data_IF_196263168709
#
_entry.id   IF_196263168709
#
_cell.length_a   1.000
_cell.length_b   1.000
_cell.length_c   1.000
_cell.angle_alpha   90.00
_cell.angle_beta   90.00
_cell.angle_gamma   90.00
#
_symmetry.space_group_name_H-M   'P 1'
#
loop_
_entity.id
_entity.type
_entity.pdbx_description
1 polymer ?
#
# COMPACT_ATOMS: atom_id res chain seq x y z
N UNK A 1 -55.89 31.19 24.72
CA UNK A 1 -57.08 30.89 24.74
C UNK A 1 -57.36 29.11 24.74
N UNK A 2 -56.76 28.48 25.54
CA UNK A 2 -57.83 28.05 26.71
C UNK A 2 -59.26 27.46 26.30
N UNK A 3 -59.43 26.31 27.23
CA UNK A 3 -60.53 25.44 27.22
C UNK A 3 -60.01 24.18 26.39
N UNK A 4 -60.52 22.88 27.46
CA UNK A 4 -60.77 22.11 27.77
C UNK A 4 -61.99 21.10 27.83
N UNK A 5 -62.47 19.65 27.75
CA UNK A 5 -62.61 18.87 28.62
C UNK A 5 -62.58 17.73 28.31
N UNK A 6 -61.78 16.77 28.80
CA UNK A 6 -61.79 15.41 29.93
C UNK A 6 -63.18 14.63 29.79
N UNK A 7 -62.41 13.23 29.99
CA UNK A 7 -63.43 12.19 30.56
C UNK A 7 -62.35 11.01 30.43
N UNK A 8 -61.50 10.39 31.33
CA UNK A 8 -61.99 9.74 32.19
C UNK A 8 -62.77 8.31 32.80
N UNK A 9 -61.72 7.73 32.75
CA UNK A 9 -61.52 5.99 33.81
C UNK A 9 -63.04 5.08 33.54
N UNK A 10 -62.47 3.69 33.32
CA UNK A 10 -62.87 2.85 34.40
C UNK A 10 -61.35 1.47 34.32
N UNK A 11 -60.82 1.49 34.87
CA UNK A 11 -59.63 0.12 35.58
C UNK A 11 -60.64 -1.07 36.50
N UNK A 12 -59.89 -2.44 35.80
CA UNK A 12 -59.73 -3.15 37.17
C UNK A 12 -58.82 -4.11 36.71
N UNK A 13 -57.88 -4.33 37.73
CA UNK A 13 -57.19 -4.86 38.58
C UNK A 13 -57.22 -6.71 38.17
N UNK A 14 -55.78 -6.83 38.07
CA UNK A 14 -55.15 -8.89 38.46
C UNK A 14 -55.18 -9.81 37.74
N UNK A 15 -53.81 -10.51 38.19
CA UNK A 15 -52.33 -10.98 38.05
C UNK A 15 -52.03 -12.14 37.51
N UNK A 16 -51.38 -12.79 36.39
CA UNK A 16 -50.78 -13.75 36.88
C UNK A 16 -49.44 -14.03 35.62
N UNK A 17 -48.37 -14.42 36.65
CA UNK A 17 -46.76 -15.07 36.34
C UNK A 17 -46.29 -14.93 34.55
N UNK A 18 -45.27 -14.41 34.42
CA UNK A 18 -43.81 -14.99 34.41
C UNK A 18 -43.52 -16.10 33.49
N UNK A 19 -43.42 -15.78 31.71
CA UNK A 19 -42.16 -16.47 31.35
C UNK A 19 -41.27 -15.05 30.24
N UNK A 20 -39.94 -15.60 30.43
CA UNK A 20 -39.58 -14.02 29.64
C UNK A 20 -39.19 -15.50 28.29
N UNK A 21 -39.14 -14.80 26.92
CA UNK A 21 -38.35 -15.11 26.26
C UNK A 21 -36.66 -14.60 26.11
N UNK A 22 -35.90 -15.47 26.57
CA UNK A 22 -34.55 -15.39 26.12
C UNK A 22 -34.29 -14.75 24.60
N UNK A 23 -33.80 -13.68 25.09
CA UNK A 23 -33.33 -12.98 23.30
C UNK A 23 -31.49 -13.56 23.68
N UNK A 24 -31.35 -13.98 22.28
CA UNK A 24 -30.18 -14.75 22.16
C UNK A 24 -29.36 -12.99 21.84
N UNK A 25 -28.04 -12.97 22.75
CA UNK A 25 -27.67 -11.62 22.57
C UNK A 25 -26.68 -12.59 21.36
N UNK A 26 -26.81 -12.26 19.95
CA UNK A 26 -26.05 -11.89 19.34
C UNK A 26 -25.21 -10.30 18.99
N UNK A 27 -24.34 -10.89 20.09
CA UNK A 27 -23.07 -10.19 20.37
C UNK A 27 -22.10 -11.29 19.32
N UNK A 28 -22.94 -11.18 17.99
CA UNK A 28 -21.73 -12.06 16.66
C UNK A 28 -20.89 -10.16 16.80
N UNK A 29 -19.61 -9.96 17.59
CA UNK A 29 -18.52 -9.50 17.69
C UNK A 29 -18.08 -10.21 16.26
N UNK A 30 -18.10 -9.42 14.79
CA UNK A 30 -17.37 -9.61 13.97
C UNK A 30 -15.98 -9.16 14.11
N UNK A 31 -15.22 -10.23 14.65
CA UNK A 31 -13.71 -10.54 14.98
C UNK A 31 -13.63 -9.82 13.32
N UNK A 32 -13.13 -8.00 13.19
CA UNK A 32 -12.09 -7.75 12.61
C UNK A 32 -10.90 -8.60 12.62
N UNK A 33 -10.92 -9.41 11.57
CA UNK A 33 -9.39 -10.46 11.72
C UNK A 33 -8.65 -9.38 11.06
N UNK A 34 -7.61 -8.88 12.00
CA UNK A 34 -6.47 -8.46 12.11
C UNK A 34 -5.95 -8.45 10.72
N UNK A 35 -5.72 -8.04 9.69
CA UNK A 35 -5.01 -9.17 9.18
C UNK A 35 -3.50 -9.19 8.96
N UNK A 36 -3.37 -10.16 9.46
CA UNK A 36 -2.09 -10.77 9.98
C UNK A 36 -0.76 -10.44 8.52
N UNK A 37 -0.08 -8.91 9.19
CA UNK A 37 0.99 -9.15 8.39
C UNK A 37 2.30 -10.01 8.20
N UNK A 38 2.99 -9.90 7.23
CA UNK A 38 4.15 -10.93 7.30
C UNK A 38 4.91 -10.62 8.42
N UNK A 39 5.59 -11.57 9.08
CA UNK A 39 6.41 -11.77 10.10
C UNK A 39 7.39 -11.21 9.85
N UNK A 40 8.19 -11.42 8.34
CA UNK A 40 9.20 -10.70 8.13
C UNK A 40 9.17 -9.07 8.41
N UNK A 41 7.86 -8.46 8.03
CA UNK A 41 7.81 -6.55 8.00
C UNK A 41 8.63 -6.19 9.49
N UNK A 42 7.87 -7.10 10.83
CA UNK A 42 8.09 -6.68 12.33
C UNK A 42 9.95 -7.17 11.98
N UNK A 43 10.04 -8.35 11.56
CA UNK A 43 11.84 -8.89 11.95
C UNK A 43 12.32 -6.80 11.22
N UNK A 44 11.76 -6.88 10.23
CA UNK A 44 12.68 -5.82 9.40
C UNK A 44 12.89 -4.24 10.14
N UNK A 45 11.43 -3.90 10.65
CA UNK A 45 11.21 -3.04 11.22
C UNK A 45 12.17 -2.67 12.70
N UNK A 46 12.49 -3.58 13.11
CA UNK A 46 13.03 -3.87 14.49
C UNK A 46 15.16 -3.92 14.05
N UNK A 47 15.03 -4.16 12.97
CA UNK A 47 16.62 -4.04 12.24
C UNK A 47 17.14 -2.64 11.57
N UNK A 48 16.42 -2.05 11.15
CA UNK A 48 17.00 -1.03 10.00
C UNK A 48 17.38 0.13 10.24
N UNK A 49 16.81 0.75 11.95
CA UNK A 49 17.74 1.74 12.91
C UNK A 49 18.66 1.91 13.06
N UNK A 50 19.56 0.36 12.97
CA UNK A 50 20.13 0.00 14.18
C UNK A 50 21.69 -0.63 12.96
N UNK A 51 21.30 -0.24 12.15
CA UNK A 51 22.80 -0.93 10.63
C UNK A 51 22.22 -0.08 9.67
N UNK A 52 23.26 -0.53 8.59
CA UNK A 52 23.82 -0.02 7.42
C UNK A 52 22.80 0.05 6.57
N UNK A 53 22.29 0.84 5.39
CA UNK A 53 21.52 0.09 4.14
C UNK A 53 22.15 -0.76 3.60
N UNK A 54 23.70 -1.08 3.33
CA UNK A 54 23.88 -2.95 2.78
C UNK A 54 23.62 -3.90 3.38
N UNK A 55 23.67 -3.67 4.73
CA UNK A 55 23.94 -4.58 5.98
C UNK A 55 21.74 -4.87 6.04
N UNK A 56 21.27 -3.82 5.93
CA UNK A 56 19.49 -4.11 5.43
C UNK A 56 19.39 -4.30 4.48
N UNK A 57 20.13 -3.88 3.46
CA UNK A 57 19.59 -4.78 2.16
C UNK A 57 20.01 -6.70 2.16
N UNK A 58 21.32 -7.05 2.41
CA UNK A 58 21.30 -8.09 3.26
C UNK A 58 20.65 -8.87 3.54
N UNK A 59 20.05 -8.26 4.66
CA UNK A 59 19.54 -9.03 6.07
C UNK A 59 17.85 -9.43 5.27
N UNK A 60 17.92 -8.43 4.46
CA UNK A 60 16.04 -8.42 3.36
C UNK A 60 16.46 -10.14 2.44
N UNK A 61 17.63 -9.74 2.13
CA UNK A 61 18.10 -11.12 1.14
C UNK A 61 17.54 -12.71 1.99
N UNK A 62 18.52 -12.47 3.09
CA UNK A 62 18.18 -13.52 3.90
C UNK A 62 16.50 -13.98 4.57
N UNK A 63 15.81 -12.48 4.50
CA UNK A 63 14.94 -13.54 5.22
C UNK A 63 14.08 -13.83 3.63
N UNK A 64 14.06 -13.30 2.44
CA UNK A 64 13.57 -14.28 1.68
C UNK A 64 12.12 -13.42 0.65
N UNK A 65 11.17 -14.30 0.18
CA UNK A 65 9.74 -13.93 0.31
C UNK A 65 9.30 -14.70 -1.06
N UNK A 66 9.76 -15.94 -1.15
CA UNK A 66 9.22 -16.84 -1.93
C UNK A 66 7.28 -17.19 -1.61
N UNK A 67 6.59 -16.85 -0.23
CA UNK A 67 5.49 -17.06 0.41
C UNK A 67 5.55 -15.80 1.06
N UNK A 68 5.57 -14.78 1.01
CA UNK A 68 4.91 -13.16 1.68
C UNK A 68 3.80 -13.09 1.42
N UNK A 69 3.16 -12.92 2.38
CA UNK A 69 1.57 -12.43 2.83
C UNK A 69 1.79 -10.81 2.35
N UNK A 70 1.12 -10.37 1.56
CA UNK A 70 0.83 -9.15 1.05
C UNK A 70 -0.40 -8.54 1.26
N UNK A 71 -0.97 -7.83 2.39
CA UNK A 71 -2.55 -7.01 2.63
C UNK A 71 -3.20 -8.18 2.70
N UNK A 72 -2.93 -9.70 3.62
CA UNK A 72 -4.08 -10.68 3.46
C UNK A 72 -3.77 -11.42 2.37
N UNK A 73 -3.18 -11.66 1.07
CA UNK A 73 -2.95 -12.27 0.24
C UNK A 73 -1.59 -13.15 0.07
N UNK A 74 -1.55 -14.63 -0.19
CA UNK A 74 -0.31 -15.57 -0.30
C UNK A 74 0.01 -15.56 -1.43
N UNK A 75 1.67 -14.72 -1.32
CA UNK A 75 2.53 -13.86 -2.62
C UNK A 75 3.22 -15.49 -2.83
N UNK A 76 3.15 -16.68 -4.00
CA UNK A 76 3.81 -17.37 -3.95
C UNK A 76 4.70 -17.67 -5.29
N UNK A 77 6.21 -17.23 -5.23
CA UNK A 77 6.68 -17.45 -6.44
C UNK A 77 7.23 -16.04 -7.28
N UNK A 78 6.75 -15.40 -6.00
CA UNK A 78 7.22 -13.57 -6.08
C UNK A 78 7.81 -13.26 -5.71
N UNK A 79 9.32 -13.50 -5.32
CA UNK A 79 10.39 -12.89 -4.69
C UNK A 79 10.60 -12.03 -5.02
N UNK A 80 10.59 -10.90 -5.75
CA UNK A 80 11.15 -9.63 -6.21
C UNK A 80 9.89 -8.60 -5.76
N UNK A 81 8.91 -8.76 -6.05
CA UNK A 81 7.82 -8.34 -5.66
C UNK A 81 7.58 -8.29 -3.74
N UNK A 82 7.94 -9.19 -3.23
CA UNK A 82 7.91 -9.50 -1.73
C UNK A 82 9.21 -8.26 -1.35
N UNK A 83 10.19 -8.15 -1.99
CA UNK A 83 10.88 -8.32 -1.59
C UNK A 83 10.77 -6.50 -1.86
N UNK A 84 10.80 -5.87 -2.92
CA UNK A 84 9.96 -4.72 -2.84
C UNK A 84 8.73 -4.10 -2.07
N UNK A 85 8.05 -5.42 -1.21
CA UNK A 85 7.13 -4.73 -0.55
C UNK A 85 7.53 -4.49 0.83
N UNK A 86 8.35 -5.57 1.10
CA UNK A 86 9.27 -5.28 2.72
C UNK A 86 10.00 -4.07 2.61
N UNK A 87 10.67 -3.54 1.53
CA UNK A 87 11.30 -2.06 1.37
C UNK A 87 10.43 -1.22 1.25
N UNK A 88 9.37 -0.62 0.97
CA UNK A 88 8.09 0.36 1.29
C UNK A 88 7.90 0.04 2.59
N UNK A 89 7.11 -1.12 2.80
CA UNK A 89 6.37 -1.07 3.74
C UNK A 89 7.56 -1.38 5.27
N UNK A 90 8.55 -1.88 5.45
CA UNK A 90 8.98 -2.19 6.53
C UNK A 90 10.74 -1.42 6.50
N UNK A 91 11.76 -1.54 5.36
CA UNK A 91 12.47 -1.25 5.40
C UNK A 91 12.93 0.41 5.21
N UNK A 92 12.19 0.71 4.49
CA UNK A 92 12.06 2.67 4.18
C UNK A 92 11.42 3.20 5.51
N UNK A 93 10.35 2.36 5.78
CA UNK A 93 9.36 2.46 6.68
C UNK A 93 8.56 3.82 5.83
N UNK A 94 8.10 3.87 4.95
CA UNK A 94 7.29 5.40 4.38
C UNK A 94 6.01 5.87 5.19
N UNK A 95 6.23 6.94 5.12
CA UNK A 95 4.87 7.11 6.00
C UNK A 95 3.84 7.97 4.99
N UNK A 96 2.70 6.84 4.97
CA UNK A 96 1.45 7.79 4.32
C UNK A 96 0.94 8.83 4.09
N UNK A 97 0.70 9.87 5.14
CA UNK A 97 0.70 11.35 5.27
C UNK A 97 1.31 11.99 4.98
N UNK A 98 2.97 11.64 4.85
CA UNK A 98 4.18 12.65 4.06
C UNK A 98 4.00 12.55 2.58
N UNK A 99 4.70 13.28 1.37
CA UNK A 99 5.50 13.64 0.16
C UNK A 99 6.75 11.89 -0.13
N UNK A 100 5.67 11.42 -1.18
CA UNK A 100 6.75 10.26 -1.43
C UNK A 100 8.11 10.44 -2.22
N UNK A 101 8.19 11.41 -2.82
CA UNK A 101 9.72 11.86 -2.93
C UNK A 101 10.95 12.12 -2.22
N UNK A 102 10.39 13.10 -1.42
CA UNK A 102 11.47 13.35 -0.14
C UNK A 102 11.67 12.43 0.72
N UNK A 103 10.76 11.52 0.66
CA UNK A 103 11.19 9.95 1.49
C UNK A 103 11.94 8.91 1.02
N UNK A 104 11.89 9.05 0.22
CA UNK A 104 12.44 8.10 -0.93
C UNK A 104 13.78 8.69 -0.92
N UNK A 105 14.18 10.42 -1.36
CA UNK A 105 15.31 10.96 -1.22
C UNK A 105 16.07 10.82 0.02
N UNK A 106 15.33 10.80 0.66
CA UNK A 106 15.91 10.80 2.85
C UNK A 106 16.57 8.91 2.24
N UNK A 107 15.81 8.50 1.83
CA UNK A 107 16.50 6.55 2.03
C UNK A 107 17.15 6.15 0.67
N UNK A 108 17.50 7.25 -0.11
CA UNK A 108 18.45 6.60 -1.18
C UNK A 108 19.05 5.71 -1.38
N UNK A 109 20.08 5.91 -0.27
CA UNK A 109 21.16 4.68 0.01
C UNK A 109 21.05 3.79 0.15
N UNK A 110 19.77 2.99 1.02
CA UNK A 110 19.01 1.82 1.29
C UNK A 110 18.55 1.36 -0.25
N UNK A 111 17.63 2.37 -1.15
CA UNK A 111 17.40 1.93 -2.05
C UNK A 111 18.27 1.09 -3.06
N UNK A 112 18.97 2.11 -3.51
CA UNK A 112 20.47 1.82 -3.81
C UNK A 112 20.82 0.47 -4.03
N UNK A 113 21.09 0.39 -2.42
CA UNK A 113 21.72 -0.74 -1.91
C UNK A 113 20.58 -2.43 -2.01
N UNK A 114 19.60 -1.94 -2.32
CA UNK A 114 18.10 -2.44 -2.97
C UNK A 114 18.04 -2.82 -4.25
N UNK A 115 19.17 -2.14 -5.30
CA UNK A 115 18.16 -1.96 -6.60
C UNK A 115 17.83 -3.10 -7.52
N UNK A 116 19.05 -3.75 -7.29
CA UNK A 116 19.45 -5.69 -8.10
C UNK A 116 19.23 -5.34 -9.67
N UNK A 117 18.62 -6.39 -10.54
CA UNK A 117 18.76 -6.53 -11.49
C UNK A 117 16.98 -5.66 -11.63
N UNK A 118 17.44 -5.18 -13.12
CA UNK A 118 16.03 -4.81 -14.06
C UNK A 118 14.37 -5.38 -13.63
N UNK A 119 14.36 -7.10 -13.62
CA UNK A 119 13.03 -7.13 -13.16
C UNK A 119 12.72 -6.99 -11.68
N UNK A 120 13.42 -6.40 -10.66
CA UNK A 120 14.10 -6.08 -9.18
C UNK A 120 12.96 -4.39 -9.42
N UNK A 121 13.73 -3.92 -10.25
CA UNK A 121 13.16 -2.50 -10.71
C UNK A 121 12.00 -2.47 -11.13
N UNK A 122 11.62 -2.91 -12.00
CA UNK A 122 10.11 -3.46 -12.31
C UNK A 122 9.32 -3.99 -11.07
N UNK A 123 9.84 -4.63 -10.72
CA UNK A 123 8.57 -5.10 -9.53
C UNK A 123 8.48 -4.01 -8.47
N UNK A 124 9.80 -3.34 -8.39
CA UNK A 124 9.92 -1.94 -7.06
C UNK A 124 8.80 -0.71 -7.71
N UNK A 125 8.56 -0.54 -9.10
CA UNK A 125 7.98 0.26 -9.90
C UNK A 125 6.39 0.01 -9.52
N UNK A 126 6.25 -1.59 -10.02
CA UNK A 126 4.81 -2.16 -9.38
C UNK A 126 4.06 -2.21 -7.65
N UNK A 127 5.23 -2.47 -7.17
CA UNK A 127 4.67 -2.83 -5.55
C UNK A 127 4.49 -1.04 -5.41
N UNK A 128 5.38 -0.15 -5.37
CA UNK A 128 4.81 1.07 -5.82
C UNK A 128 3.35 2.06 -5.89
N UNK A 129 3.27 0.83 -6.97
CA UNK A 129 2.00 1.47 -7.35
C UNK A 129 1.06 0.97 -6.46
N UNK A 130 1.00 -0.21 -5.67
CA UNK A 130 0.41 -0.69 -5.31
C UNK A 130 -0.15 -0.03 -3.56
N UNK A 131 1.20 0.29 -3.12
CA UNK A 131 1.48 1.14 -2.22
C UNK A 131 0.41 2.18 -2.23
N UNK A 132 0.72 2.80 -3.59
CA UNK A 132 -0.34 4.05 -3.72
C UNK A 132 -2.13 3.95 -3.52
N UNK A 133 -1.94 2.79 -4.22
CA UNK A 133 -3.43 2.45 -4.24
C UNK A 133 -3.83 1.88 -2.85
N UNK A 134 -3.63 1.41 -1.91
CA UNK A 134 -3.45 0.66 -0.63
C UNK A 134 -2.96 1.66 0.47
N UNK A 135 -2.15 2.35 0.20
CA UNK A 135 -1.52 3.45 1.94
C UNK A 135 -2.13 4.94 1.27
N UNK A 136 -1.30 5.41 0.36
CA UNK A 136 -1.14 6.55 0.16
C UNK A 136 -2.10 7.18 -0.92
N UNK A 137 -3.34 7.37 -1.65
CA UNK A 137 -3.89 7.31 -3.26
C UNK A 137 -3.48 8.88 -3.30
N UNK A 138 -2.58 9.81 -2.42
CA UNK A 138 -2.25 11.34 -3.15
C UNK A 138 -0.61 10.83 -3.44
N UNK A 139 -0.05 9.26 -3.73
CA UNK A 139 1.14 8.98 -4.25
C UNK A 139 0.71 9.24 -5.64
N UNK A 140 -0.47 8.53 -6.30
CA UNK A 140 -0.66 8.63 -7.77
C UNK A 140 -1.28 10.06 -8.32
N UNK A 141 -0.67 11.22 -7.80
CA UNK A 141 -0.83 12.32 -8.68
C UNK A 141 0.54 12.61 -8.25
N UNK A 142 1.26 12.14 -7.72
CA UNK A 142 3.07 12.58 -7.21
C UNK A 142 3.75 11.24 -7.93
N UNK A 143 3.10 10.36 -8.58
CA UNK A 143 4.41 9.61 -9.23
C UNK A 143 5.02 10.05 -9.99
N UNK A 144 4.86 10.91 -11.27
CA UNK A 144 5.84 11.15 -12.09
C UNK A 144 7.25 11.78 -11.11
N UNK A 145 6.83 12.76 -10.15
CA UNK A 145 7.99 12.96 -8.93
C UNK A 145 8.54 12.07 -8.78
N UNK A 146 8.15 10.80 -7.90
CA UNK A 146 8.66 9.80 -7.27
C UNK A 146 9.24 9.09 -8.69
N UNK A 147 9.26 9.09 -9.60
CA UNK A 147 9.68 8.51 -10.73
C UNK A 147 11.21 8.96 -11.03
N UNK A 148 11.32 10.50 -11.41
CA UNK A 148 12.61 11.58 -11.56
C UNK A 148 13.01 11.05 -10.32
N UNK A 149 12.84 10.96 -8.63
CA UNK A 149 13.88 10.56 -7.86
C UNK A 149 14.39 9.27 -7.96
N UNK A 150 13.65 8.29 -7.92
CA UNK A 150 14.33 6.63 -8.22
C UNK A 150 14.98 6.95 -9.75
N UNK A 151 14.97 8.07 -10.48
CA UNK A 151 15.60 7.66 -11.56
C UNK A 151 17.09 8.35 -11.52
N UNK A 152 16.96 9.75 -11.10
CA UNK A 152 18.04 10.59 -10.86
C UNK A 152 18.90 10.15 -10.01
N UNK A 153 18.88 9.30 -9.17
CA UNK A 153 19.22 8.58 -8.09
C UNK A 153 19.74 7.18 -7.95
N UNK A 154 20.22 6.51 -9.38
CA UNK A 154 20.02 5.36 -9.76
C UNK A 154 19.78 4.57 -9.19
N UNK A 155 18.31 4.58 -9.04
CA UNK A 155 17.28 3.32 -8.26
C UNK A 155 16.60 2.72 -9.28
N UNK A 156 16.03 3.12 -10.32
CA UNK A 156 15.02 2.70 -11.24
C UNK A 156 16.07 3.54 -12.82
N UNK A 157 15.99 2.38 -13.40
CA UNK A 157 16.83 2.36 -15.13
C UNK A 157 15.89 2.82 -15.88
N UNK A 158 16.21 3.89 -16.97
CA UNK A 158 15.14 4.88 -17.34
C UNK A 158 14.39 3.33 -18.31
N UNK A 159 15.21 2.34 -19.07
CA UNK A 159 14.73 1.60 -19.84
C UNK A 159 13.52 0.78 -19.15
N UNK A 160 14.06 0.69 -17.67
CA UNK A 160 12.40 -0.31 -17.20
C UNK A 160 11.69 1.00 -16.73
N UNK A 161 11.96 1.99 -16.22
CA UNK A 161 10.52 3.36 -15.96
C UNK A 161 9.97 2.88 -17.67
N UNK A 162 10.57 3.00 -18.74
CA UNK A 162 9.68 3.49 -19.98
C UNK A 162 8.76 1.96 -20.26
N UNK A 163 9.25 0.46 -20.00
CA UNK A 163 8.92 -0.54 -19.76
C UNK A 163 7.69 -0.46 -19.42
N UNK A 164 7.44 -0.18 -17.96
CA UNK A 164 6.71 -0.32 -17.24
C UNK A 164 5.54 1.05 -17.72
N UNK A 165 5.55 2.24 -17.62
CA UNK A 165 4.81 3.47 -18.61
C UNK A 165 3.92 2.77 -19.57
N UNK A 166 4.98 1.51 -20.71
CA UNK A 166 4.27 1.37 -21.83
C UNK A 166 3.27 0.22 -21.37
N UNK A 167 3.71 -0.70 -20.05
CA UNK A 167 2.53 -1.55 -19.35
C UNK A 167 1.45 -1.02 -18.79
N UNK A 168 0.26 -0.14 -19.05
CA UNK A 168 -0.63 0.13 -18.42
C UNK A 168 -1.18 -0.93 -17.20
N UNK A 169 -1.03 -2.53 -17.86
CA UNK A 169 -1.41 -3.38 -16.69
C UNK A 169 -0.61 -4.14 -15.80
N UNK A 170 0.53 -3.01 -15.50
CA UNK A 170 1.48 -3.94 -14.49
C UNK A 170 1.12 -4.22 -13.57
N UNK A 171 0.31 -3.52 -12.82
CA UNK A 171 -0.24 -3.94 -11.86
C UNK A 171 -1.36 -5.10 -11.48
N UNK A 172 -2.54 -5.22 -12.77
CA UNK A 172 -3.04 -6.05 -13.00
C UNK A 172 -2.68 -7.39 -13.29
N UNK A 173 -1.54 -7.35 -14.14
CA UNK A 173 -1.00 -8.83 -14.13
C UNK A 173 -0.40 -9.65 -13.04
N UNK A 174 -0.20 -8.98 -12.01
CA UNK A 174 0.50 -9.65 -10.55
C UNK A 174 -0.91 -9.21 -9.36
N UNK A 175 -1.78 -8.18 -9.46
CA UNK A 175 -2.49 -8.08 -8.47
C UNK A 175 -3.43 -7.75 -9.00
N UNK A 176 -4.45 -8.51 -9.45
CA UNK A 176 -5.63 -7.66 -9.85
C UNK A 176 -6.87 -7.42 -9.50
N UNK A 177 -6.99 -7.90 -8.10
CA UNK A 177 -8.13 -7.44 -7.19
C UNK A 177 -7.69 -5.51 -7.03
N UNK A 178 -6.64 -5.04 -6.87
CA UNK A 178 -6.11 -3.74 -6.52
C UNK A 178 -5.91 -3.06 -7.55
N UNK A 179 -6.02 -3.43 -8.91
CA UNK A 179 -6.07 -2.90 -10.24
C UNK A 179 -7.11 -1.74 -10.70
N UNK A 180 -7.13 -0.46 -10.90
CA UNK A 180 -8.29 0.24 -11.33
C UNK A 180 -7.60 1.18 -12.47
N UNK A 181 -8.36 1.36 -13.50
CA UNK A 181 -7.79 1.91 -14.86
C UNK A 181 -7.89 3.04 -14.45
N UNK A 182 -8.58 3.88 -13.92
CA UNK A 182 -8.50 5.44 -13.13
C UNK A 182 -7.01 5.38 -12.91
N UNK A 183 -6.19 4.59 -12.02
CA UNK A 183 -5.95 5.01 -11.04
C UNK A 183 -4.47 4.87 -12.12
N UNK A 184 -4.43 3.60 -12.44
CA UNK A 184 -2.98 3.85 -13.94
C UNK A 184 -3.12 4.63 -14.79
N UNK A 185 -3.73 5.57 -15.52
CA UNK A 185 -4.29 6.80 -16.01
C UNK A 185 -3.78 7.79 -15.08
N UNK A 186 -4.40 7.67 -14.30
CA UNK A 186 -3.99 9.31 -12.96
C UNK A 186 -1.82 8.87 -13.08
N UNK A 187 -1.61 8.00 -12.58
CA UNK A 187 -0.29 7.59 -12.57
C UNK A 187 0.27 8.25 -13.65
N UNK A 188 0.04 7.69 -15.08
CA UNK A 188 0.46 8.04 -16.51
C UNK A 188 0.60 9.18 -16.60
N UNK A 189 -0.90 10.16 -15.78
CA UNK A 189 -0.79 11.07 -16.43
C UNK A 189 -0.49 11.68 -15.61
N UNK A 190 0.48 11.93 -14.39
CA UNK A 190 1.53 12.62 -13.36
C UNK A 190 2.39 12.66 -13.57
N UNK A 191 3.42 11.60 -14.51
CA UNK A 191 4.32 11.23 -15.00
C UNK A 191 4.72 11.78 -16.51
N UNK A 192 4.01 12.57 -17.01
CA UNK A 192 4.25 12.87 -18.77
C UNK A 192 5.02 13.81 -18.69
N UNK A 193 5.13 14.83 -17.72
CA UNK A 193 6.02 15.89 -17.88
C UNK A 193 7.35 15.48 -17.78
N UNK A 194 7.94 14.51 -16.40
CA UNK A 194 8.85 13.38 -16.24
C UNK A 194 9.30 12.78 -17.41
N UNK A 195 8.49 12.03 -18.06
CA UNK A 195 8.76 11.44 -19.14
C UNK A 195 8.95 12.00 -20.67
N UNK A 196 8.40 12.90 -20.84
CA UNK A 196 8.59 13.87 -21.94
C UNK A 196 10.21 15.12 -21.60
N UNK A 197 10.05 15.08 -20.27
CA UNK A 197 12.05 15.83 -20.25
C UNK A 197 12.95 14.69 -19.99
N UNK A 198 12.84 13.70 -19.98
CA UNK A 198 13.66 12.42 -20.24
C UNK A 198 13.64 12.20 -21.46
N UNK A 199 12.69 12.35 -22.32
CA UNK A 199 12.73 12.18 -23.82
C UNK A 199 13.74 12.96 -24.64
N UNK A 200 13.43 14.45 -24.00
CA UNK A 200 13.86 15.35 -24.73
C UNK A 200 15.64 15.61 -24.05
N UNK A 201 15.70 14.99 -23.06
CA UNK A 201 17.15 15.14 -23.01
C UNK A 201 18.54 13.95 -23.64
N UNK A 202 17.62 13.28 -24.58
CA UNK A 202 18.35 12.51 -26.04
C UNK A 202 18.39 13.05 -26.64
N UNK A 203 16.96 14.04 -27.48
CA UNK A 203 16.84 14.87 -28.63
C UNK A 203 18.08 15.49 -28.68
N UNK A 204 18.59 16.34 -27.60
CA UNK A 204 19.85 17.25 -27.63
C UNK A 204 20.76 16.50 -28.60
N UNK A 205 21.42 16.79 -29.66
CA UNK A 205 22.47 16.11 -30.15
C UNK A 205 23.72 16.49 -30.16
#
# INVERSE_FOLDING_TARGET
MAQAVSALEKQLCGPRRVVAPIMPDSDEEEEESEEEDDERIMKLLTFTGKHTPEETAAYMEELGGEDALIYGDLWVGKPLHAKAFFLLMAAACLNDEQPLGPQILEKKALFQACKGAEDAQAALLVMLELFCVKERRAGLEEFGSVLKVLWEWDIVEQEVVEAWLENERALQEVHPKHFSQEDAEAIRGSSRDFVAWLNAGEEEP
#
